data_IF_728855203600
#
_entry.id   IF_728855203600
#
_cell.length_a   1.000
_cell.length_b   1.000
_cell.length_c   1.000
_cell.angle_alpha   90.00
_cell.angle_beta   90.00
_cell.angle_gamma   90.00
#
_symmetry.space_group_name_H-M   'P 1'
#
loop_
_entity.id
_entity.type
_entity.pdbx_description
1 polymer ?
#
# COMPACT_ATOMS: atom_id res chain seq x y z
N UNK A 1 0.69 12.61 9.69
CA UNK A 1 1.57 13.58 9.19
C UNK A 1 1.19 13.62 7.74
N UNK A 2 1.33 14.88 6.96
CA UNK A 2 1.67 15.33 5.94
C UNK A 2 2.62 15.51 5.30
N UNK A 3 2.90 13.79 4.56
CA UNK A 3 4.29 13.39 4.05
C UNK A 3 4.75 14.23 2.98
N UNK A 4 5.33 14.78 2.23
CA UNK A 4 6.22 15.45 1.02
C UNK A 4 6.07 14.37 0.07
N UNK A 5 5.61 14.46 -0.84
CA UNK A 5 5.62 13.53 -2.37
C UNK A 5 7.14 13.45 -2.38
N UNK A 6 7.80 12.06 -2.43
CA UNK A 6 9.23 11.60 -2.31
C UNK A 6 9.39 11.47 -3.98
N UNK A 7 9.10 12.52 -4.93
CA UNK A 7 9.73 12.17 -5.95
C UNK A 7 9.12 13.46 -7.13
N UNK A 8 9.51 13.72 -8.00
CA UNK A 8 9.22 14.68 -8.91
C UNK A 8 7.54 14.33 -10.05
N UNK A 9 7.01 14.88 -9.90
CA UNK A 9 5.64 14.54 -10.51
C UNK A 9 4.65 13.54 -9.96
N UNK A 10 5.05 13.22 -8.00
CA UNK A 10 3.97 12.15 -7.60
C UNK A 10 3.34 13.06 -6.50
N UNK A 11 1.61 12.71 -6.88
CA UNK A 11 0.74 13.04 -6.38
C UNK A 11 0.42 11.86 -4.87
N UNK A 12 0.46 12.56 -3.75
CA UNK A 12 -0.02 12.21 -2.76
C UNK A 12 -1.33 11.66 -2.41
N UNK A 13 -1.92 10.54 -1.96
CA UNK A 13 -3.25 10.11 -1.96
C UNK A 13 -3.49 9.59 -0.25
N UNK A 14 -4.34 10.61 0.38
CA UNK A 14 -4.41 10.10 1.74
C UNK A 14 -5.81 9.06 1.43
N UNK A 15 -5.55 7.76 2.18
CA UNK A 15 -6.47 6.75 2.17
C UNK A 15 -6.75 7.38 3.60
N UNK A 16 -8.50 6.96 3.99
CA UNK A 16 -9.13 6.94 5.15
C UNK A 16 -8.92 5.08 5.21
N UNK A 17 -8.88 4.43 6.60
CA UNK A 17 -9.05 3.04 6.58
C UNK A 17 -8.99 2.96 8.02
N UNK A 18 -9.91 1.86 8.02
CA UNK A 18 -9.47 1.51 9.56
C UNK A 18 -8.12 0.78 10.18
N UNK A 19 -7.63 1.27 11.51
CA UNK A 19 -6.58 0.95 11.86
C UNK A 19 -6.04 -0.19 11.89
N UNK A 20 -7.11 -1.53 12.04
CA UNK A 20 -6.69 -2.76 11.86
C UNK A 20 -6.06 -2.96 10.32
N UNK A 21 -6.40 -2.31 9.37
CA UNK A 21 -6.03 -2.90 7.88
C UNK A 21 -4.85 -2.17 8.09
N UNK A 22 -4.66 -0.48 8.46
CA UNK A 22 -3.22 -0.16 8.43
C UNK A 22 -2.52 -1.15 9.03
N UNK A 23 -2.42 -1.45 10.02
CA UNK A 23 -1.55 -2.09 10.77
C UNK A 23 -0.70 -3.15 10.08
N UNK A 24 -1.89 -3.82 9.44
CA UNK A 24 -1.69 -5.42 8.45
C UNK A 24 -0.78 -4.68 7.73
N UNK A 25 -1.36 -4.14 6.68
CA UNK A 25 -0.04 -3.29 5.59
C UNK A 25 1.17 -3.11 6.42
N UNK A 26 1.20 -2.22 7.36
CA UNK A 26 2.43 -1.87 7.56
C UNK A 26 3.37 -3.28 8.04
N UNK A 27 2.37 -4.27 8.53
CA UNK A 27 3.56 -5.34 9.55
C UNK A 27 3.83 -5.92 8.15
N UNK A 28 3.04 -6.41 6.88
CA UNK A 28 3.64 -7.10 5.43
C UNK A 28 4.38 -6.39 5.11
N UNK A 29 4.28 -5.07 4.79
CA UNK A 29 5.15 -4.15 4.21
C UNK A 29 6.86 -4.61 4.82
N UNK A 30 6.78 -4.44 5.93
CA UNK A 30 7.96 -4.00 6.75
C UNK A 30 8.85 -5.65 6.77
N UNK A 31 7.61 -7.06 6.45
CA UNK A 31 8.36 -8.25 6.39
C UNK A 31 9.07 -8.41 5.20
N UNK A 32 8.23 -7.88 3.65
CA UNK A 32 9.18 -7.67 2.61
C UNK A 32 10.01 -6.96 2.74
N UNK A 33 10.64 -6.03 3.74
CA UNK A 33 11.65 -5.09 3.79
C UNK A 33 11.22 -3.84 2.49
N UNK A 34 9.44 -3.70 2.51
CA UNK A 34 9.14 -2.20 1.45
C UNK A 34 8.87 -1.33 2.45
N UNK A 35 8.91 0.39 2.01
CA UNK A 35 7.96 0.92 2.77
C UNK A 35 6.43 0.49 2.31
N UNK A 36 5.38 1.24 2.98
CA UNK A 36 3.87 0.80 3.16
C UNK A 36 3.58 1.55 1.79
N UNK A 37 4.24 2.54 1.22
CA UNK A 37 3.61 3.48 0.42
C UNK A 37 4.26 2.34 -0.80
N UNK A 38 5.19 1.76 -1.08
CA UNK A 38 6.01 1.21 -2.14
C UNK A 38 5.19 -0.36 -2.00
N UNK A 39 4.95 -0.92 -1.02
CA UNK A 39 3.48 -2.32 -0.99
C UNK A 39 2.34 -1.64 -1.46
N UNK A 40 1.91 -0.73 -1.05
CA UNK A 40 0.50 -0.44 -1.43
C UNK A 40 0.39 -0.02 -2.77
N UNK A 41 1.43 0.39 -3.83
CA UNK A 41 1.69 0.47 -4.95
C UNK A 41 1.89 -0.66 -5.70
N UNK A 42 2.63 -1.93 -5.40
CA UNK A 42 2.39 -3.18 -5.84
C UNK A 42 0.90 -3.78 -5.86
N UNK A 43 0.64 -3.27 -4.83
CA UNK A 43 -1.31 -4.23 -4.79
C UNK A 43 -1.51 -3.81 -5.72
N UNK A 44 -1.92 -2.24 -5.50
CA UNK A 44 -3.10 -1.83 -6.78
C UNK A 44 -2.24 -1.45 -7.89
N UNK A 45 -1.42 -1.64 -8.34
CA UNK A 45 -1.01 -2.22 -9.76
C UNK A 45 -1.24 -3.63 -9.90
N UNK A 46 -1.09 -4.66 -9.50
CA UNK A 46 -1.52 -5.85 -9.52
C UNK A 46 -2.88 -6.39 -9.23
N UNK A 47 -3.93 -5.64 -8.79
CA UNK A 47 -5.29 -4.85 -9.05
C UNK A 47 -5.95 -4.86 -9.67
N UNK A 48 -4.85 -3.76 -10.31
CA UNK A 48 -5.35 -2.81 -12.13
C UNK A 48 -5.08 -3.80 -13.38
N UNK A 49 -3.90 -4.44 -12.94
CA UNK A 49 -3.13 -5.79 -13.94
C UNK A 49 -4.30 -7.42 -14.22
N UNK A 50 -4.68 -7.45 -12.62
CA UNK A 50 -5.57 -8.24 -12.73
C UNK A 50 -6.69 -8.46 -12.72
N UNK A 51 -7.28 -7.44 -12.89
CA UNK A 51 -9.19 -7.23 -12.70
C UNK A 51 -9.77 -7.82 -11.69
N UNK A 52 -8.65 -8.52 -10.54
CA UNK A 52 -9.80 -9.30 -9.49
C UNK A 52 -9.54 -8.97 -8.54
N UNK A 53 -10.24 -8.54 -7.73
CA UNK A 53 -10.40 -8.13 -5.99
C UNK A 53 -8.82 -8.76 -4.92
N UNK A 54 -7.87 -8.09 -5.07
CA UNK A 54 -6.90 -9.00 -4.37
C UNK A 54 -7.61 -9.71 -2.96
N UNK A 55 -7.13 -10.73 -2.77
CA UNK A 55 -7.18 -11.73 -1.60
C UNK A 55 -5.87 -11.22 -0.73
N UNK A 56 -5.96 -10.00 1.04
CA UNK A 56 -4.88 -10.08 1.47
C UNK A 56 -4.84 -11.22 2.48
N UNK A 57 -4.82 -12.65 1.74
CA UNK A 57 -3.97 -14.20 2.04
C UNK A 57 -2.87 -14.24 2.31
N UNK A 58 -2.11 -14.46 3.92
CA UNK A 58 -1.01 -15.05 3.73
C UNK A 58 -1.10 -16.34 4.02
N UNK A 59 -0.44 -17.24 3.40
CA UNK A 59 -0.59 -18.60 3.83
C UNK A 59 0.70 -19.03 4.88
#
# INVERSE_FOLDING_TARGET
>A
MTTHPTGRNTKNVGINMKLDMAEELERRANSMQLSMGAYCKIILCEWIRSGKKLRLEEK
#
